data_IF_907215104921
#
_entry.id   IF_907215104921
#
_cell.length_a   1.000
_cell.length_b   1.000
_cell.length_c   1.000
_cell.angle_alpha   90.00
_cell.angle_beta   90.00
_cell.angle_gamma   90.00
#
_symmetry.space_group_name_H-M   'P 1'
#
loop_
_entity.id
_entity.type
_entity.pdbx_description
1 polymer ?
#
# COMPACT_ATOMS: atom_id res chain seq x y z
N UNK A 1 -5.69 12.50 -29.22
CA UNK A 1 -4.59 11.21 -29.42
C UNK A 1 -3.91 11.42 -28.18
N UNK A 2 -3.17 10.43 -27.34
CA UNK A 2 -3.86 9.21 -27.77
C UNK A 2 -4.25 8.57 -26.34
N UNK A 3 -4.88 7.97 -25.92
CA UNK A 3 -5.26 6.82 -25.66
C UNK A 3 -4.86 5.67 -25.13
N UNK A 4 -3.94 5.15 -24.18
CA UNK A 4 -3.49 4.14 -23.87
C UNK A 4 -4.52 2.89 -23.82
N UNK A 5 -4.85 2.14 -24.44
CA UNK A 5 -5.00 1.15 -24.88
C UNK A 5 -4.52 -0.13 -24.70
N UNK A 6 -4.65 -0.79 -23.26
CA UNK A 6 -4.05 -1.66 -22.99
C UNK A 6 -5.21 -3.02 -23.80
N UNK A 7 -4.11 -3.32 -24.58
CA UNK A 7 -4.38 -4.80 -25.23
C UNK A 7 -4.29 -5.98 -24.48
N UNK A 8 -5.49 -6.61 -23.56
CA UNK A 8 -5.55 -7.67 -23.29
C UNK A 8 -5.58 -8.50 -24.08
N UNK A 9 -4.66 -9.32 -25.18
CA UNK A 9 -4.71 -10.72 -26.09
C UNK A 9 -5.10 -11.76 -25.29
N UNK A 10 -5.83 -11.83 -25.47
CA UNK A 10 -6.75 -12.88 -24.65
C UNK A 10 -6.03 -14.21 -24.66
N UNK A 11 -5.67 -14.25 -23.14
CA UNK A 11 -5.49 -15.70 -22.70
C UNK A 11 -6.22 -16.27 -21.98
N UNK A 12 -7.06 -17.39 -22.27
CA UNK A 12 -7.64 -18.14 -21.36
C UNK A 12 -7.95 -17.88 -19.85
N UNK A 13 -8.99 -17.31 -19.84
CA UNK A 13 -9.25 -17.59 -17.94
C UNK A 13 -9.26 -18.90 -17.33
N UNK A 14 -8.74 -20.09 -17.88
CA UNK A 14 -8.58 -20.75 -16.89
C UNK A 14 -8.18 -20.42 -15.62
N UNK A 15 -9.22 -20.17 -14.86
CA UNK A 15 -9.39 -20.31 -13.18
C UNK A 15 -7.85 -20.35 -12.77
N UNK A 16 -7.03 -19.69 -12.36
CA UNK A 16 -5.80 -19.50 -11.68
C UNK A 16 -6.32 -20.19 -10.20
N UNK A 17 -5.81 -21.44 -9.81
CA UNK A 17 -5.98 -22.04 -8.61
C UNK A 17 -5.60 -21.46 -7.72
N UNK A 18 -4.19 -20.38 -8.18
CA UNK A 18 -3.24 -20.01 -6.96
C UNK A 18 -4.27 -19.05 -6.03
N UNK A 19 -3.93 -19.23 -4.80
CA UNK A 19 -4.28 -18.43 -3.92
C UNK A 19 -4.59 -16.76 -3.91
N UNK A 20 -5.11 -16.26 -4.59
CA UNK A 20 -5.00 -14.81 -4.60
C UNK A 20 -4.84 -13.89 -3.38
N UNK A 21 -3.02 -13.57 -2.92
CA UNK A 21 -2.86 -12.75 -2.22
C UNK A 21 -3.34 -11.33 -1.47
N UNK A 22 -3.35 -10.32 -2.34
CA UNK A 22 -3.79 -8.76 -2.75
C UNK A 22 -4.99 -9.14 -4.26
N UNK A 23 -6.07 -8.12 -3.34
CA UNK A 23 -6.86 -8.04 -4.39
C UNK A 23 -6.94 -6.05 -4.14
N UNK A 24 -6.65 -5.73 -6.02
CA UNK A 24 -7.20 -4.34 -6.04
C UNK A 24 -8.11 -4.17 -6.81
N UNK A 25 -9.74 -3.38 -6.40
CA UNK A 25 -10.45 -3.43 -7.02
C UNK A 25 -10.59 -1.83 -7.61
N UNK A 26 -11.03 -1.18 -8.82
CA UNK A 26 -11.15 0.27 -8.83
C UNK A 26 -10.46 1.19 -7.90
N UNK A 27 -9.41 0.72 -7.24
CA UNK A 27 -8.85 1.94 -6.42
C UNK A 27 -8.38 3.40 -7.10
N UNK A 28 -9.28 4.16 -6.08
CA UNK A 28 -9.21 5.81 -6.41
C UNK A 28 -8.39 6.48 -5.56
N UNK A 29 -7.64 7.42 -5.77
CA UNK A 29 -7.12 8.62 -4.69
C UNK A 29 -6.93 9.78 -5.09
N UNK A 30 -8.12 10.72 -4.64
CA UNK A 30 -7.45 12.38 -5.42
C UNK A 30 -6.95 13.13 -3.91
N UNK A 31 -6.30 13.79 -4.39
CA UNK A 31 -6.25 14.78 -3.03
C UNK A 31 -6.55 16.33 -3.48
N UNK A 32 -6.69 16.78 -2.43
CA UNK A 32 -7.50 18.33 -2.54
C UNK A 32 -6.36 19.32 -2.60
N UNK A 33 -6.50 19.71 -3.49
CA UNK A 33 -5.74 21.40 -3.63
C UNK A 33 -6.96 22.53 -3.01
N UNK A 34 -6.14 23.27 -1.88
CA UNK A 34 -6.84 24.07 -1.02
C UNK A 34 -6.17 25.65 -1.24
N UNK A 35 -7.01 26.63 -1.67
CA UNK A 35 -6.33 27.95 -1.38
C UNK A 35 -6.97 28.72 -1.24
N UNK A 36 -6.66 30.16 -1.02
CA UNK A 36 -7.32 31.42 -0.91
C UNK A 36 -6.97 31.44 0.56
N UNK A 37 -7.59 32.96 1.13
CA UNK A 37 -7.82 32.88 2.67
C UNK A 37 -7.89 32.46 3.57
N UNK A 38 -9.46 31.32 3.04
CA UNK A 38 -10.74 30.65 3.65
C UNK A 38 -10.08 29.58 3.26
N UNK A 39 -8.60 29.12 2.97
CA UNK A 39 -8.33 27.21 2.64
C UNK A 39 -9.15 26.23 2.26
N UNK A 40 -10.25 26.99 1.11
CA UNK A 40 -11.41 26.26 0.53
C UNK A 40 -10.52 25.47 -0.47
N UNK A 41 -11.10 24.04 -0.50
CA UNK A 41 -11.01 23.11 -1.98
C UNK A 41 -11.26 23.65 -3.36
N UNK A 42 -10.39 24.15 -3.81
CA UNK A 42 -10.42 24.89 -5.12
C UNK A 42 -9.68 23.89 -6.38
N UNK A 43 -9.54 22.38 -6.42
CA UNK A 43 -9.44 21.84 -7.55
C UNK A 43 -8.97 20.33 -6.90
N UNK A 44 -9.06 19.18 -7.65
CA UNK A 44 -8.21 18.09 -7.23
C UNK A 44 -7.30 17.30 -7.95
N UNK A 45 -6.12 16.79 -7.47
CA UNK A 45 -4.60 15.73 -8.11
C UNK A 45 -5.44 14.31 -7.96
N UNK A 46 -6.08 14.02 -9.09
CA UNK A 46 -5.81 12.61 -9.51
C UNK A 46 -5.22 12.33 -9.37
N UNK A 47 -4.61 11.18 -8.35
CA UNK A 47 -2.88 10.62 -8.44
C UNK A 47 -3.54 9.09 -8.14
N UNK A 48 -4.45 8.30 -8.36
CA UNK A 48 -4.86 7.39 -8.89
C UNK A 48 -6.28 7.44 -8.86
N UNK A 49 -6.69 6.63 -10.27
CA UNK A 49 -7.79 6.75 -11.07
C UNK A 49 -8.23 5.30 -11.61
N UNK A 50 -8.82 4.27 -11.31
CA UNK A 50 -9.58 3.25 -11.35
C UNK A 50 -8.46 2.28 -11.89
N UNK A 51 -7.58 1.93 -10.38
CA UNK A 51 -6.58 0.66 -10.57
C UNK A 51 -6.93 -0.29 -10.29
N UNK A 52 -7.13 -1.74 -11.32
CA UNK A 52 -7.51 -2.87 -10.40
C UNK A 52 -6.49 -3.69 -11.09
N UNK A 53 -6.12 -4.71 -10.09
CA UNK A 53 -4.87 -5.90 -10.11
C UNK A 53 -5.13 -7.01 -9.05
N UNK A 54 -4.24 -8.09 -9.05
CA UNK A 54 -4.59 -9.03 -8.14
C UNK A 54 -2.77 -9.52 -8.21
N UNK A 55 -2.56 -10.04 -6.63
CA UNK A 55 -0.99 -10.59 -6.64
C UNK A 55 -1.41 -11.77 -6.03
N UNK A 56 -1.07 -12.88 -6.45
CA UNK A 56 -1.06 -14.78 -5.95
C UNK A 56 -0.22 -14.30 -4.87
N UNK A 57 -0.12 -15.40 -4.44
CA UNK A 57 0.74 -15.98 -3.20
C UNK A 57 1.77 -16.77 -3.82
N UNK A 58 3.26 -16.35 -3.46
CA UNK A 58 4.35 -16.73 -3.54
C UNK A 58 4.63 -15.71 -4.98
N UNK A 59 4.10 -14.85 -5.60
CA UNK A 59 3.82 -13.91 -6.80
C UNK A 59 5.09 -12.46 -6.96
N UNK A 60 6.36 -12.43 -7.47
CA UNK A 60 6.76 -11.12 -7.70
C UNK A 60 6.24 -10.30 -7.90
N UNK A 61 5.50 -9.58 -7.94
CA UNK A 61 4.87 -8.25 -8.65
C UNK A 61 5.54 -6.89 -8.47
N UNK A 62 5.24 -6.11 -10.11
CA UNK A 62 6.33 -5.36 -10.59
C UNK A 62 5.42 -4.03 -10.45
N UNK A 63 5.29 -3.05 -10.10
CA UNK A 63 4.56 -1.59 -10.64
C UNK A 63 5.60 -0.54 -11.00
N UNK A 64 5.58 -0.75 -12.63
CA UNK A 64 6.75 0.22 -13.18
C UNK A 64 5.57 1.63 -13.86
N UNK A 65 6.53 3.23 -13.69
CA UNK A 65 6.00 3.90 -14.67
C UNK A 65 6.86 5.47 -14.34
N UNK A 66 6.84 6.26 -15.32
CA UNK A 66 7.65 7.46 -14.77
C UNK A 66 7.04 8.06 -13.73
N UNK A 67 8.10 8.92 -13.14
CA UNK A 67 8.47 9.80 -11.89
C UNK A 67 6.89 10.69 -11.73
N UNK A 68 6.12 10.37 -10.73
CA UNK A 68 5.10 10.60 -10.83
C UNK A 68 3.46 10.48 -11.09
N UNK A 69 3.71 9.36 -11.73
CA UNK A 69 2.63 8.79 -12.55
C UNK A 69 1.81 7.77 -11.12
N UNK A 70 2.09 8.28 -9.37
CA UNK A 70 1.23 7.20 -8.75
C UNK A 70 1.19 6.45 -8.17
N UNK A 71 2.84 5.80 -8.31
CA UNK A 71 3.15 4.34 -8.21
C UNK A 71 3.32 4.24 -6.80
N UNK A 72 3.70 5.42 -5.75
CA UNK A 72 4.25 5.65 -4.48
C UNK A 72 2.63 6.02 -3.97
N UNK A 73 1.77 6.21 -4.33
CA UNK A 73 0.43 6.25 -4.16
C UNK A 73 -0.64 4.89 -3.87
N UNK A 74 -0.23 4.52 -4.97
CA UNK A 74 -0.70 3.23 -5.04
C UNK A 74 -0.48 2.48 -3.83
N UNK A 75 0.73 2.36 -3.50
CA UNK A 75 1.25 1.41 -2.89
C UNK A 75 0.96 1.67 -1.38
N UNK A 76 0.83 3.27 -0.98
CA UNK A 76 0.30 3.72 0.44
C UNK A 76 -1.13 3.71 0.77
N UNK A 77 -1.73 3.52 -0.58
CA UNK A 77 -3.12 3.65 -0.25
C UNK A 77 -3.88 2.39 -0.16
N UNK A 78 -2.93 1.23 -0.84
CA UNK A 78 -3.38 -0.61 -0.44
C UNK A 78 -2.99 -0.70 1.15
N UNK A 79 -1.80 0.00 1.77
CA UNK A 79 -1.34 -0.25 3.24
C UNK A 79 -2.46 0.48 3.96
N UNK A 80 -3.47 1.57 3.36
CA UNK A 80 -4.08 2.57 4.28
C UNK A 80 -3.40 3.33 5.03
N UNK A 81 -2.52 3.95 4.60
CA UNK A 81 -1.23 4.49 4.83
C UNK A 81 -1.80 5.98 4.55
N UNK A 82 -2.23 6.18 3.35
CA UNK A 82 -3.46 7.05 2.63
C UNK A 82 -4.47 6.96 2.58
N UNK A 83 -5.64 7.13 3.00
CA UNK A 83 -6.91 6.95 2.59
C UNK A 83 -7.72 7.03 1.37
N UNK A 84 -7.46 6.07 0.95
CA UNK A 84 -8.24 6.41 -1.10
C UNK A 84 -9.42 6.65 -0.70
N UNK A 85 -10.16 7.30 -1.87
CA UNK A 85 -11.28 8.62 -2.37
C UNK A 85 -12.06 7.54 -2.66
N UNK A 86 -12.26 6.23 -3.49
CA UNK A 86 -12.78 4.78 -3.68
C UNK A 86 -11.83 3.45 -3.87
N UNK A 87 -13.31 2.65 -4.16
CA UNK A 87 -12.32 1.48 -4.36
C UNK A 87 -12.19 0.12 -3.33
N UNK A 88 -11.69 -0.80 -3.51
CA UNK A 88 -11.44 -1.54 -2.56
C UNK A 88 -9.90 -2.45 -2.52
N UNK A 89 -9.54 -2.95 -1.63
CA UNK A 89 -8.39 -3.98 -1.42
C UNK A 89 -8.68 -4.70 -0.46
N UNK A 90 -8.59 -6.18 -0.78
CA UNK A 90 -8.65 -7.40 -0.14
C UNK A 90 -7.08 -7.94 0.32
N UNK A 91 -6.71 -8.22 1.22
CA UNK A 91 -5.31 -9.10 1.63
C UNK A 91 -5.52 -10.34 2.41
N UNK A 92 -5.26 -11.38 2.17
CA UNK A 92 -5.75 -12.82 2.42
C UNK A 92 -6.73 -12.80 2.48
N UNK A 93 -8.06 -12.49 1.34
CA UNK A 93 -9.32 -13.07 2.43
C UNK A 93 -9.86 -11.67 3.39
N UNK A 94 -9.15 -10.51 3.37
CA UNK A 94 -9.34 -9.64 4.48
C UNK A 94 -9.92 -7.81 3.92
N UNK A 95 -10.73 -7.79 3.82
CA UNK A 95 -10.99 -6.25 3.62
C UNK A 95 -9.99 -5.11 4.28
N UNK A 96 -9.26 -4.48 3.86
CA UNK A 96 -8.25 -3.65 4.34
C UNK A 96 -8.92 -2.43 4.49
N UNK A 97 -10.06 -2.04 3.71
CA UNK A 97 -10.40 -0.34 3.61
C UNK A 97 -11.74 -0.46 4.91
N UNK A 98 -12.37 -1.70 5.53
CA UNK A 98 -13.17 -1.49 6.31
C UNK A 98 -12.63 -2.29 7.57
N UNK A 99 -11.39 -2.84 7.94
CA UNK A 99 -11.02 -3.23 9.08
C UNK A 99 -11.03 -2.37 10.30
N UNK A 100 -11.09 -2.48 11.33
CA UNK A 100 -11.25 -1.76 12.38
C UNK A 100 -9.71 -1.63 13.05
N UNK A 101 -8.80 -0.85 13.49
CA UNK A 101 -7.79 -0.23 14.10
C UNK A 101 -6.92 -1.70 14.77
N UNK A 102 -7.85 -2.41 15.53
CA UNK A 102 -7.27 -3.70 16.30
C UNK A 102 -6.42 -4.46 14.59
N UNK A 103 -7.81 -5.15 13.63
CA UNK A 103 -7.97 -5.90 12.49
C UNK A 103 -6.30 -5.06 11.78
N UNK A 104 -6.26 -3.78 11.02
CA UNK A 104 -5.66 -3.43 10.59
C UNK A 104 -3.96 -3.54 11.19
N UNK A 105 -3.85 -3.38 12.25
CA UNK A 105 -2.63 -3.92 12.88
C UNK A 105 -1.96 -4.95 12.61
N UNK A 106 -3.39 -5.56 12.84
CA UNK A 106 -2.99 -7.55 12.28
C UNK A 106 -3.05 -7.12 11.11
N UNK A 107 -2.98 -7.22 10.10
CA UNK A 107 -2.87 -6.94 8.83
C UNK A 107 -1.45 -6.33 8.33
N UNK A 108 -1.18 -5.16 9.30
CA UNK A 108 0.24 -4.30 8.46
C UNK A 108 1.29 -5.08 9.04
N UNK A 109 1.18 -6.36 9.95
CA UNK A 109 1.98 -7.14 10.71
C UNK A 109 2.66 -7.93 9.36
N UNK A 110 1.59 -8.49 8.38
CA UNK A 110 1.84 -9.05 7.41
C UNK A 110 2.13 -8.41 6.05
N UNK A 111 1.91 -7.42 5.99
CA UNK A 111 2.07 -6.09 4.63
C UNK A 111 3.23 -4.95 5.47
N UNK A 112 4.04 -5.65 5.24
CA UNK A 112 5.66 -4.27 5.61
C UNK A 112 5.82 -3.74 4.56
N UNK A 113 6.57 -2.30 4.39
CA UNK A 113 6.34 -1.23 3.66
C UNK A 113 8.40 -1.03 3.92
N UNK A 114 9.19 -1.09 2.88
CA UNK A 114 10.58 -0.38 2.92
C UNK A 114 9.90 1.10 1.62
N UNK A 115 10.17 2.19 2.61
CA UNK A 115 10.25 3.41 1.51
C UNK A 115 11.01 3.69 0.47
N UNK A 116 10.94 4.97 -0.18
CA UNK A 116 11.82 4.91 -1.30
C UNK A 116 13.49 5.66 -0.63
N UNK A 117 13.18 6.59 -0.02
CA UNK A 117 13.86 7.01 1.35
C UNK A 117 14.10 6.52 2.74
N UNK A 118 15.05 5.73 2.77
CA UNK A 118 15.09 5.00 4.15
C UNK A 118 15.24 5.70 5.17
N UNK A 119 16.07 6.74 4.74
CA UNK A 119 16.98 7.51 5.91
C UNK A 119 15.63 8.25 6.40
N UNK A 120 14.69 8.87 5.78
CA UNK A 120 13.51 9.34 6.68
C UNK A 120 12.59 8.13 7.52
N UNK A 121 12.94 7.63 7.09
CA UNK A 121 12.25 6.10 8.20
C UNK A 121 13.11 5.54 9.34
N UNK A 122 14.10 6.17 9.72
CA UNK A 122 14.86 5.88 10.67
C UNK A 122 14.90 7.08 11.97
N UNK A 123 14.80 6.89 13.05
CA UNK A 123 15.50 7.51 14.08
C UNK A 123 17.19 7.72 13.83
N UNK A 124 18.22 8.90 13.85
CA UNK A 124 19.64 8.38 13.65
C UNK A 124 20.12 8.69 15.31
N UNK A 125 19.03 8.50 16.36
CA UNK A 125 19.44 8.88 17.55
C UNK A 125 19.38 7.11 18.21
N UNK A 126 18.62 6.33 17.34
CA UNK A 126 18.26 4.97 17.66
C UNK A 126 19.42 4.23 17.51
N UNK A 127 20.27 3.54 17.87
CA UNK A 127 20.94 2.51 17.66
C UNK A 127 20.60 1.71 16.67
N UNK A 128 21.42 0.49 15.31
CA UNK A 128 20.95 -0.02 14.77
C UNK A 128 20.08 -1.25 15.26
N UNK A 129 20.53 -1.89 16.36
CA UNK A 129 19.61 -2.92 16.64
C UNK A 129 18.63 -2.96 17.33
N UNK A 130 18.57 -1.60 17.85
CA UNK A 130 17.23 -1.09 18.35
C UNK A 130 16.14 -0.84 17.30
N UNK A 131 16.58 -0.17 16.33
CA UNK A 131 15.59 0.17 14.63
C UNK A 131 15.25 -1.08 14.41
N UNK A 132 16.00 -2.14 14.19
CA UNK A 132 15.51 -3.92 14.15
C UNK A 132 14.42 -4.35 14.80
N UNK A 133 15.02 -4.16 16.51
CA UNK A 133 13.99 -4.74 17.12
C UNK A 133 12.83 -3.89 17.66
N UNK A 134 12.51 -2.96 17.08
CA UNK A 134 11.74 -2.34 17.26
C UNK A 134 10.22 -2.75 16.49
N UNK A 135 10.03 -3.24 15.46
CA UNK A 135 9.39 -4.10 15.09
C UNK A 135 8.84 -5.11 15.54
N UNK A 136 10.22 -5.89 16.59
CA UNK A 136 9.17 -7.24 16.78
C UNK A 136 8.30 -7.14 18.44
N UNK A 137 9.43 -5.52 18.63
CA UNK A 137 8.59 -5.07 20.32
C UNK A 137 7.06 -4.64 19.64
N UNK A 138 6.71 -4.08 18.72
CA UNK A 138 5.41 -2.95 18.38
C UNK A 138 4.46 -4.28 18.10
N UNK A 139 5.33 -5.16 17.88
CA UNK A 139 4.12 -7.09 17.10
C UNK A 139 4.10 -7.91 18.66
N UNK A 140 4.80 -7.09 19.72
CA UNK A 140 4.99 -7.94 20.60
C UNK A 140 5.44 -9.76 20.86
N UNK A 141 6.49 -9.39 19.76
CA UNK A 141 7.51 -10.66 19.41
C UNK A 141 8.72 -11.17 20.52
N UNK A 142 8.94 -11.96 20.81
CA UNK A 142 9.96 -12.53 21.41
C UNK A 142 10.01 -11.91 23.15
N UNK A 143 10.76 -12.29 24.18
CA UNK A 143 10.89 -11.73 25.11
C UNK A 143 11.85 -10.24 25.00
N UNK A 144 12.38 -9.73 26.18
CA UNK A 144 13.11 -9.04 26.15
C UNK A 144 15.02 -9.33 25.96
N UNK A 145 15.11 -10.34 26.28
CA UNK A 145 16.32 -11.15 25.83
C UNK A 145 16.34 -11.51 24.46
N UNK A 146 15.28 -12.04 24.16
CA UNK A 146 15.39 -13.14 22.57
C UNK A 146 15.33 -11.75 21.46
N UNK A 147 14.73 -10.28 21.62
CA UNK A 147 14.76 -9.70 21.06
C UNK A 147 16.45 -8.82 20.79
N UNK A 148 17.95 -9.26 21.53
CA UNK A 148 19.62 -8.34 21.45
C UNK A 148 19.76 -9.49 21.72
N UNK A 149 19.48 -10.23 21.35
CA UNK A 149 20.40 -11.99 21.28
C UNK A 149 20.38 -12.31 19.64
#
# INVERSE_FOLDING_TARGET
>A
MNAATTQTNGVNAGADSRKKLLEVNNLVKHFPVRGGLLQRVVAQVRAVEDVSFHIFDGETFGLVGESGCGKTTVGRTILRLVPATGGSVTFDGQDVFGANPRQLKQLRRNMQIIFQDPYSSLDPRMPVGESIGEGLLVHGIGTRSERFE
#
